data_IF_198759847862
#
_entry.id   IF_198759847862
#
_cell.length_a   1.000
_cell.length_b   1.000
_cell.length_c   1.000
_cell.angle_alpha   90.00
_cell.angle_beta   90.00
_cell.angle_gamma   90.00
#
_symmetry.space_group_name_H-M   'P 1'
#
loop_
_entity.id
_entity.type
_entity.pdbx_description
1 polymer ?
#
# COMPACT_ATOMS: atom_id res chain seq x y z
N UNK A 1 -25.39 -1.76 9.57
CA UNK A 1 -24.43 -1.11 8.86
C UNK A 1 -24.21 -1.95 7.46
N UNK A 2 -24.36 -1.50 6.75
CA UNK A 2 -24.21 -2.03 4.88
C UNK A 2 -23.56 -3.83 4.85
N UNK A 3 -23.93 -4.85 4.58
CA UNK A 3 -22.75 -5.61 4.76
C UNK A 3 -21.69 -5.62 3.80
N UNK A 4 -20.76 -5.89 4.02
CA UNK A 4 -19.61 -5.71 2.76
C UNK A 4 -19.59 -7.26 1.95
N UNK A 5 -20.32 -6.69 0.67
CA UNK A 5 -20.48 -7.52 -0.23
C UNK A 5 -19.23 -8.47 -1.35
N UNK A 6 -18.08 -8.04 -0.99
CA UNK A 6 -17.05 -8.48 -1.66
C UNK A 6 -16.60 -9.41 -0.66
N UNK A 7 -16.20 -10.55 -1.18
CA UNK A 7 -15.52 -11.56 -0.47
C UNK A 7 -13.66 -11.77 -0.05
N UNK A 8 -13.59 -11.24 1.13
CA UNK A 8 -11.93 -11.18 1.08
C UNK A 8 -11.43 -12.61 1.76
N UNK A 9 -9.95 -12.91 1.21
CA UNK A 9 -9.54 -13.80 2.07
C UNK A 9 -7.86 -13.15 2.09
N UNK A 10 -7.02 -13.33 3.18
CA UNK A 10 -8.21 -13.56 4.91
C UNK A 10 -9.40 -12.86 4.71
N UNK A 11 -10.04 -12.97 5.73
CA UNK A 11 -11.58 -12.12 5.84
C UNK A 11 -11.22 -10.84 6.90
N UNK A 12 -10.32 -10.64 8.07
CA UNK A 12 -10.66 -10.10 8.90
C UNK A 12 -9.31 -9.54 9.38
N UNK A 13 -8.41 -10.43 9.22
CA UNK A 13 -6.44 -10.03 9.69
C UNK A 13 -5.91 -10.42 8.15
N UNK A 14 -4.60 -9.83 8.22
CA UNK A 14 -3.68 -9.93 7.84
C UNK A 14 -2.38 -9.99 8.41
N UNK A 15 -1.82 -11.19 8.83
CA UNK A 15 -0.76 -11.60 9.51
C UNK A 15 0.31 -11.89 8.66
N UNK A 16 1.47 -11.33 9.34
CA UNK A 16 2.86 -10.98 8.50
C UNK A 16 3.56 -12.37 9.41
N UNK A 17 3.95 -13.01 9.02
CA UNK A 17 5.11 -14.31 9.97
C UNK A 17 5.97 -14.64 8.70
N UNK A 18 7.37 -14.25 9.81
CA UNK A 18 8.98 -14.37 9.33
C UNK A 18 9.58 -14.26 10.19
N UNK A 19 10.86 -14.51 10.15
CA UNK A 19 11.90 -14.88 10.67
C UNK A 19 12.46 -13.40 11.05
N UNK A 20 12.32 -12.68 10.08
CA UNK A 20 13.45 -11.19 9.67
C UNK A 20 12.01 -10.10 9.77
N UNK A 21 11.11 -10.07 10.52
CA UNK A 21 10.03 -9.11 10.24
C UNK A 21 10.46 -7.58 10.25
N UNK A 22 10.49 -6.46 9.54
CA UNK A 22 11.47 -5.35 9.75
C UNK A 22 12.93 -5.22 9.17
N UNK A 23 13.44 -6.12 9.35
CA UNK A 23 14.89 -5.97 8.89
C UNK A 23 14.92 -6.57 6.95
N UNK A 24 13.74 -7.22 6.48
CA UNK A 24 13.33 -7.68 4.92
C UNK A 24 12.09 -7.32 4.85
N UNK A 25 11.92 -6.76 3.48
CA UNK A 25 10.20 -6.78 3.22
C UNK A 25 9.50 -8.12 3.32
N UNK A 26 8.53 -7.82 3.96
CA UNK A 26 7.73 -9.34 3.81
C UNK A 26 6.34 -9.08 3.08
N UNK A 27 6.07 -9.38 1.81
CA UNK A 27 4.77 -9.86 1.36
C UNK A 27 3.94 -10.89 1.27
N UNK A 28 2.93 -10.36 1.61
CA UNK A 28 1.76 -11.12 2.00
C UNK A 28 0.68 -11.14 1.04
N UNK A 29 -0.51 -11.72 0.89
CA UNK A 29 -1.68 -11.70 -0.25
C UNK A 29 -2.99 -11.63 0.10
N UNK A 30 -3.73 -10.95 -0.24
CA UNK A 30 -5.14 -10.67 0.25
C UNK A 30 -5.84 -10.79 -1.21
N UNK A 31 -6.79 -11.81 -1.50
CA UNK A 31 -7.48 -12.47 -2.10
C UNK A 31 -9.09 -11.59 -2.20
N UNK A 32 -9.26 -10.90 -3.25
CA UNK A 32 -10.57 -10.71 -3.27
C UNK A 32 -11.56 -10.55 -4.41
N UNK A 33 -13.10 -11.54 -4.38
CA UNK A 33 -13.69 -11.89 -4.82
C UNK A 33 -14.82 -10.98 -5.31
N UNK A 34 -15.39 -10.22 -5.95
CA UNK A 34 -16.62 -9.83 -6.57
C UNK A 34 -17.67 -11.23 -6.69
N UNK A 35 -18.58 -11.49 -5.97
CA UNK A 35 -19.76 -12.28 -5.81
C UNK A 35 -20.82 -11.69 -6.90
N UNK A 36 -20.56 -10.32 -7.17
CA UNK A 36 -22.23 -9.57 -6.88
C UNK A 36 -22.39 -9.34 -8.79
N UNK A 37 -23.27 -9.10 -9.00
CA UNK A 37 -23.91 -9.12 -10.57
C UNK A 37 -23.04 -7.84 -11.21
N UNK A 38 -22.66 -6.92 -10.71
CA UNK A 38 -22.43 -5.57 -10.93
C UNK A 38 -21.00 -5.87 -10.90
N UNK A 39 -20.01 -4.43 -11.95
CA UNK A 39 -19.02 -4.41 -12.15
C UNK A 39 -18.27 -3.66 -10.60
N UNK A 40 -17.50 -3.82 -10.06
CA UNK A 40 -16.76 -2.51 -8.48
C UNK A 40 -15.67 -1.92 -9.02
N UNK A 41 -15.89 -0.66 -8.64
CA UNK A 41 -14.08 0.10 -8.37
C UNK A 41 -14.08 -0.23 -7.01
N UNK A 42 -12.46 -1.32 -7.00
CA UNK A 42 -11.99 -1.35 -5.54
C UNK A 42 -10.55 -0.25 -5.42
N UNK A 43 -10.85 -0.09 -4.32
CA UNK A 43 -9.44 0.45 -3.51
C UNK A 43 -9.22 0.08 -2.19
N UNK A 44 -7.93 0.26 -1.73
CA UNK A 44 -7.43 -1.06 -0.63
C UNK A 44 -6.58 0.43 -0.06
N UNK A 45 -6.76 0.59 1.16
CA UNK A 45 -5.67 1.49 1.83
C UNK A 45 -4.96 1.09 3.04
N UNK A 46 -4.49 1.56 3.46
CA UNK A 46 -3.33 1.55 4.77
C UNK A 46 -3.71 2.34 6.18
N UNK A 47 -3.07 2.30 7.03
CA UNK A 47 -2.97 3.72 8.12
C UNK A 47 -1.62 3.67 8.23
N UNK A 48 -0.64 3.43 7.25
CA UNK A 48 0.57 4.15 6.82
C UNK A 48 1.07 3.63 5.76
N UNK A 49 1.03 4.37 4.73
CA UNK A 49 2.20 4.09 3.81
C UNK A 49 3.95 3.97 3.38
N UNK A 50 4.09 4.30 4.83
CA UNK A 50 6.08 4.12 4.86
C UNK A 50 5.78 2.69 5.21
N UNK A 51 4.95 2.22 6.59
CA UNK A 51 5.33 0.70 6.87
C UNK A 51 4.72 -0.43 5.83
N UNK A 52 3.44 0.19 5.12
CA UNK A 52 2.82 -0.64 4.33
C UNK A 52 2.52 -0.41 2.80
N UNK A 53 3.41 -1.55 1.53
CA UNK A 53 2.97 -1.06 0.54
C UNK A 53 1.80 -1.74 0.14
N UNK A 54 1.15 -1.44 -1.11
CA UNK A 54 -0.22 -2.29 -1.46
C UNK A 54 -0.07 -1.81 -3.25
N UNK A 55 -0.09 -3.42 -4.05
CA UNK A 55 -0.44 -3.54 -5.36
C UNK A 55 -1.25 -4.12 -5.99
N UNK A 56 -2.32 -4.44 -6.69
CA UNK A 56 -2.67 -2.86 -7.03
C UNK A 56 -3.36 -1.89 -5.96
N UNK A 57 -2.73 -0.68 -5.85
CA UNK A 57 -3.83 -0.01 -4.71
C UNK A 57 -5.58 0.32 -5.08
N UNK A 58 -5.69 0.35 -6.24
CA UNK A 58 -7.18 0.30 -7.26
C UNK A 58 -7.44 -0.36 -8.32
N UNK A 59 -8.19 -0.85 -8.13
CA UNK A 59 -8.25 -1.84 -9.58
C UNK A 59 -10.13 -2.05 -10.02
N UNK A 60 -10.47 -2.42 -10.75
CA UNK A 60 -11.85 -3.03 -10.83
C UNK A 60 -12.34 -4.64 -10.85
N UNK A 61 -13.28 -4.87 -11.08
CA UNK A 61 -13.88 -6.25 -10.60
C UNK A 61 -15.13 -6.26 -11.30
N UNK A 62 -15.17 -7.08 -12.67
CA UNK A 62 -16.49 -7.56 -13.19
C UNK A 62 -16.91 -8.85 -12.43
N UNK A 63 -18.47 -8.61 -12.53
CA UNK A 63 -19.45 -9.81 -12.03
C UNK A 63 -18.73 -11.20 -11.66
N UNK A 64 -18.53 -12.01 -10.41
CA UNK A 64 -17.50 -13.02 -10.27
C UNK A 64 -16.14 -13.09 -10.93
N UNK A 65 -15.46 -12.20 -10.88
CA UNK A 65 -13.89 -11.90 -10.87
C UNK A 65 -13.15 -11.47 -9.25
N UNK A 66 -12.43 -12.04 -9.39
CA UNK A 66 -11.54 -12.05 -8.56
C UNK A 66 -9.83 -11.34 -8.37
N UNK A 67 -9.19 -10.64 -7.98
CA UNK A 67 -7.77 -10.30 -7.66
C UNK A 67 -7.08 -10.88 -6.41
N UNK A 68 -5.52 -10.95 -7.06
CA UNK A 68 -4.79 -10.98 -5.15
C UNK A 68 -3.90 -9.62 -5.88
N UNK A 69 -4.19 -8.96 -4.62
CA UNK A 69 -3.58 -7.63 -3.85
C UNK A 69 -2.28 -7.79 -2.84
N UNK A 70 -1.11 -8.26 -3.62
CA UNK A 70 0.13 -7.99 -2.52
C UNK A 70 0.10 -6.91 -1.78
N UNK A 71 0.17 -7.47 -0.73
CA UNK A 71 0.81 -6.37 1.11
C UNK A 71 1.60 -7.01 1.30
N UNK A 72 2.37 -5.32 1.40
CA UNK A 72 3.76 -5.57 1.98
C UNK A 72 3.87 -4.80 2.68
N UNK A 73 4.97 -5.48 4.15
CA UNK A 73 5.45 -4.49 5.19
C UNK A 73 6.76 -4.34 4.53
N UNK A 74 7.32 -3.11 4.62
CA UNK A 74 8.44 -2.81 4.07
C UNK A 74 9.72 -2.75 5.73
N UNK A 75 10.98 -3.91 4.50
CA UNK A 75 11.98 -3.28 5.54
C UNK A 75 12.60 -1.84 6.39
N UNK A 76 13.27 -2.38 7.21
CA UNK A 76 13.64 -0.91 8.17
C UNK A 76 12.68 -0.22 8.95
N UNK A 77 11.55 -1.39 8.91
CA UNK A 77 10.63 -0.94 10.50
C UNK A 77 10.69 -1.50 11.32
N UNK A 78 9.90 -0.91 12.26
CA UNK A 78 10.14 -1.54 13.76
C UNK A 78 8.59 -2.29 13.91
N UNK A 79 8.73 -3.69 14.24
CA UNK A 79 7.63 -4.35 14.18
C UNK A 79 6.13 -3.32 15.29
N UNK A 80 5.31 -3.26 14.77
CA UNK A 80 4.47 -2.17 15.43
C UNK A 80 3.12 -3.06 16.59
N UNK A 81 2.75 -3.33 17.33
CA UNK A 81 2.18 -3.83 18.10
C UNK A 81 0.90 -4.53 17.02
N UNK A 82 0.67 -5.78 17.45
CA UNK A 82 -0.45 -6.13 16.51
C UNK A 82 -1.77 -5.82 16.80
N UNK A 83 -3.03 -5.55 15.83
CA UNK A 83 -3.95 -4.92 16.02
C UNK A 83 -3.99 -3.13 15.68
N UNK A 84 -2.69 -2.54 15.85
CA UNK A 84 -2.03 -0.83 15.95
C UNK A 84 -3.08 -0.42 14.37
N UNK A 85 -2.32 -1.31 13.48
CA UNK A 85 -2.57 -0.86 12.21
C UNK A 85 -3.45 -1.60 11.30
N UNK A 86 -4.17 -1.30 10.42
CA UNK A 86 -5.19 -2.31 9.16
C UNK A 86 -4.76 -1.77 7.62
N UNK A 87 -5.73 -3.02 7.04
CA UNK A 87 -5.77 -2.23 5.48
C UNK A 87 -7.47 -1.64 5.72
N UNK A 88 -7.90 -1.45 4.60
CA UNK A 88 -8.98 -1.26 4.38
C UNK A 88 -9.64 -0.96 3.11
N UNK A 89 -10.32 -2.20 2.56
CA UNK A 89 -10.87 -2.31 1.43
C UNK A 89 -11.94 -1.08 1.44
N UNK A 90 -12.06 -0.38 0.27
CA UNK A 90 -13.82 0.08 -0.17
C UNK A 90 -13.51 -0.20 -1.50
N UNK A 91 -14.86 -0.16 -1.70
CA UNK A 91 -15.55 -0.19 -2.84
C UNK A 91 -16.72 0.38 -3.40
N UNK A 92 -16.76 0.77 -4.99
CA UNK A 92 -18.04 1.53 -4.88
C UNK A 92 -18.68 0.46 -6.40
N UNK A 93 -19.78 0.76 -6.92
CA UNK A 93 -20.24 0.61 -8.02
C UNK A 93 -20.02 0.90 -9.15
N UNK A 94 -19.45 0.36 -10.21
CA UNK A 94 -18.74 1.20 -11.68
C UNK A 94 -19.68 0.80 -12.59
N UNK A 95 -20.64 1.74 -13.09
CA UNK A 95 -21.79 1.51 -13.93
C UNK A 95 -21.17 1.48 -15.68
N UNK A 96 -20.35 2.88 -15.97
CA UNK A 96 -19.22 2.18 -17.30
C UNK A 96 -18.30 1.60 -17.01
N UNK A 97 -18.06 0.21 -17.77
CA UNK A 97 -17.01 -0.64 -18.56
C UNK A 97 -15.96 0.04 -18.61
N UNK A 98 -16.23 1.14 -20.08
CA UNK A 98 -15.05 1.76 -20.28
C UNK A 98 -13.87 2.47 -19.52
N UNK A 99 -14.72 2.69 -18.12
CA UNK A 99 -13.96 3.97 -17.10
C UNK A 99 -13.02 3.12 -16.51
N UNK A 100 -11.85 3.57 -16.17
CA UNK A 100 -10.90 3.00 -15.34
C UNK A 100 -11.15 3.11 -13.68
N UNK A 101 -10.50 2.20 -13.17
CA UNK A 101 -11.15 2.22 -11.71
C UNK A 101 -10.71 3.58 -10.97
N UNK A 102 -9.38 4.49 -11.47
CA UNK A 102 -9.55 5.53 -10.69
C UNK A 102 -10.32 6.37 -11.12
N UNK A 103 -10.49 6.71 -12.40
CA UNK A 103 -11.88 7.83 -12.77
C UNK A 103 -13.13 7.50 -12.08
N UNK A 104 -13.42 5.90 -12.00
CA UNK A 104 -14.89 5.75 -11.19
C UNK A 104 -14.79 6.06 -9.73
N UNK A 105 -13.66 6.63 -9.26
CA UNK A 105 -13.58 7.17 -8.03
C UNK A 105 -13.30 8.47 -7.70
N UNK A 106 -12.97 9.13 -8.75
CA UNK A 106 -13.07 10.79 -9.25
C UNK A 106 -14.32 11.38 -9.22
N UNK A 107 -15.20 10.63 -9.69
CA UNK A 107 -16.81 10.99 -10.43
C UNK A 107 -17.33 10.61 -9.02
N UNK A 108 -16.95 9.55 -8.30
CA UNK A 108 -17.82 9.22 -7.38
C UNK A 108 -18.07 10.09 -6.28
N UNK A 109 -19.37 10.55 -6.14
CA UNK A 109 -19.64 11.45 -5.06
C UNK A 109 -20.17 10.73 -3.51
N UNK A 110 -20.02 11.33 -2.29
CA UNK A 110 -20.01 10.68 -1.16
C UNK A 110 -19.76 9.45 -0.83
N UNK A 111 -20.12 8.56 -0.06
CA UNK A 111 -19.20 7.47 0.86
C UNK A 111 -19.41 6.20 -0.02
N UNK A 112 -18.57 5.44 0.05
CA UNK A 112 -18.37 3.88 -0.76
C UNK A 112 -19.66 3.16 -0.68
N UNK A 113 -19.73 2.65 -1.62
CA UNK A 113 -20.63 1.41 -1.32
C UNK A 113 -20.69 0.22 -0.21
N UNK A 114 -19.19 0.22 0.08
CA UNK A 114 -19.15 -0.55 1.22
C UNK A 114 -17.34 -0.47 1.51
N UNK A 115 -17.47 -0.76 2.73
CA UNK A 115 -16.05 -0.22 3.62
C UNK A 115 -15.73 -1.74 4.62
N UNK A 116 -14.56 -2.45 4.15
CA UNK A 116 -13.93 -3.69 5.11
C UNK A 116 -12.60 -3.26 5.81
N UNK A 117 -12.39 -3.69 7.15
CA UNK A 117 -10.74 -3.26 7.54
C UNK A 117 -10.57 -4.83 7.92
N UNK A 118 -9.47 -4.80 7.81
CA UNK A 118 -8.34 -6.34 8.42
C UNK A 118 -6.89 -5.66 8.64
N UNK A 119 -7.45 -6.05 10.37
CA UNK A 119 -6.10 -5.84 11.09
C UNK A 119 -5.04 -6.40 10.68
N UNK A 120 -3.92 -6.09 10.88
CA UNK A 120 -2.45 -6.56 10.81
C UNK A 120 -2.05 -6.76 12.54
N UNK A 121 -1.29 -7.85 12.05
CA UNK A 121 -0.75 -9.10 13.48
C UNK A 121 0.52 -9.27 13.03
N UNK A 122 1.55 -9.47 13.66
CA UNK A 122 2.91 -10.13 13.04
C UNK A 122 2.99 -11.06 14.05
N UNK A 123 4.23 -12.17 13.49
CA UNK A 123 4.15 -13.25 14.15
C UNK A 123 5.53 -13.76 13.65
N UNK A 124 6.54 -13.63 14.51
CA UNK A 124 7.54 -13.93 14.42
C UNK A 124 8.23 -15.51 14.02
N UNK A 125 8.46 -16.23 12.83
CA UNK A 125 8.60 -17.55 13.03
C UNK A 125 9.48 -17.88 13.73
N UNK A 126 9.91 -18.64 15.23
CA UNK A 126 10.35 -19.30 15.77
C UNK A 126 10.82 -20.06 15.08
N UNK A 127 11.70 -20.79 14.69
CA UNK A 127 12.68 -21.69 14.36
C UNK A 127 13.01 -22.32 15.81
N UNK A 128 12.89 -23.55 15.68
CA UNK A 128 12.83 -24.59 16.65
C UNK A 128 14.03 -24.58 17.32
N UNK A 129 13.98 -23.15 18.24
CA UNK A 129 15.53 -23.02 19.18
C UNK A 129 14.79 -23.84 20.67
N UNK A 130 15.01 -25.11 20.58
CA UNK A 130 14.76 -25.56 21.70
C UNK A 130 14.83 -25.25 23.14
N UNK A 131 13.75 -25.16 23.53
CA UNK A 131 12.82 -25.20 24.85
C UNK A 131 13.90 -25.94 25.65
N UNK A 132 14.72 -24.53 26.11
CA UNK A 132 15.79 -24.33 27.65
C UNK A 132 15.32 -24.18 28.47
N UNK A 133 15.14 -24.80 29.46
CA UNK A 133 14.55 -24.40 31.02
C UNK A 133 14.78 -23.26 31.80
N UNK A 134 13.85 -22.63 32.05
CA UNK A 134 13.86 -21.63 33.26
C UNK A 134 14.88 -21.96 33.90
N UNK A 135 15.73 -20.84 33.63
CA UNK A 135 16.43 -20.52 35.05
C UNK A 135 16.32 -19.16 35.41
N UNK A 136 15.36 -19.11 36.26
CA UNK A 136 14.48 -17.67 37.49
C UNK A 136 16.08 -17.80 38.04
N UNK A 137 16.39 -16.61 37.90
CA UNK A 137 17.32 -16.16 38.84
C UNK A 137 17.32 -14.63 39.44
N UNK A 138 16.74 -14.68 40.01
CA UNK A 138 16.63 -13.02 41.13
C UNK A 138 17.52 -11.95 40.91
N UNK A 139 16.97 -10.57 40.81
CA UNK A 139 17.68 -9.32 40.55
C UNK A 139 19.03 -9.51 41.73
N UNK A 140 20.12 -8.30 41.14
CA UNK A 140 20.99 -7.43 41.39
C UNK A 140 21.06 -6.41 40.83
N UNK A 141 20.03 -5.11 41.28
CA UNK A 141 20.71 -3.88 40.84
C UNK A 141 21.97 -3.19 41.40
N UNK A 142 22.09 -2.15 40.50
CA UNK A 142 23.28 -1.36 41.06
C UNK A 142 24.55 -1.39 39.77
N UNK A 143 24.97 -0.41 39.25
CA UNK A 143 25.02 0.68 39.08
C UNK A 143 25.74 1.47 38.05
N UNK A 144 25.48 2.83 37.52
CA UNK A 144 25.96 3.29 36.31
C UNK A 144 27.18 3.43 35.92
N UNK A 145 28.06 3.45 35.02
CA UNK A 145 29.54 3.70 34.93
C UNK A 145 28.79 4.36 33.34
N UNK A 146 28.54 5.66 32.79
CA UNK A 146 29.42 6.65 32.11
C UNK A 146 30.50 5.88 31.58
N UNK A 147 30.89 5.65 30.60
CA UNK A 147 31.08 6.62 29.23
C UNK A 147 32.09 7.76 29.06
N UNK A 148 32.97 6.94 27.99
CA UNK A 148 33.77 7.86 27.61
C UNK A 148 34.34 6.53 26.21
N UNK A 149 34.63 7.32 25.30
CA UNK A 149 34.26 7.41 23.53
C UNK A 149 36.13 6.84 23.59
N UNK A 150 36.24 6.05 22.61
CA UNK A 150 37.38 6.43 21.20
C UNK A 150 37.71 4.94 20.53
N UNK A 151 36.88 4.48 19.69
CA UNK A 151 37.18 4.71 18.23
C UNK A 151 38.19 4.21 17.41
N UNK A 152 38.39 3.32 16.23
CA UNK A 152 38.66 2.56 15.32
C UNK A 152 40.03 2.08 15.64
N UNK A 153 40.39 0.86 15.30
CA UNK A 153 40.91 0.57 14.46
C UNK A 153 40.50 -0.82 13.31
N UNK A 154 40.67 -0.45 12.63
CA UNK A 154 40.77 -1.28 11.04
C UNK A 154 41.87 -2.08 11.25
N UNK A 155 41.22 -3.83 11.29
CA UNK A 155 42.07 -5.05 10.31
C UNK A 155 41.79 -5.70 9.68
N UNK A 156 41.66 -5.84 8.38
CA UNK A 156 41.31 -6.99 7.26
C UNK A 156 42.01 -8.03 7.38
N UNK A 157 41.84 -8.75 6.48
CA UNK A 157 42.25 -9.86 6.70
C UNK A 157 42.47 -11.55 6.87
N UNK A 158 41.74 -12.24 6.34
CA UNK A 158 41.25 -13.88 6.46
C UNK A 158 40.47 -14.58 5.51
N UNK A 159 41.28 -14.54 4.65
CA UNK A 159 40.78 -15.28 3.60
C UNK A 159 40.69 -16.75 3.85
N UNK A 160 39.76 -17.71 3.61
CA UNK A 160 39.99 -19.05 3.41
C UNK A 160 38.83 -19.47 2.70
N UNK A 161 39.22 -20.04 1.61
CA UNK A 161 38.34 -20.87 0.73
C UNK A 161 37.61 -21.91 1.37
N UNK A 162 36.69 -22.58 1.34
CA UNK A 162 36.01 -23.91 1.31
C UNK A 162 34.72 -24.12 -0.10
N UNK A 163 35.16 -24.94 -0.90
CA UNK A 163 34.38 -24.91 -2.41
C UNK A 163 32.98 -26.12 -1.87
N UNK A 164 32.29 -26.13 -2.51
CA UNK A 164 31.33 -27.44 -2.94
C UNK A 164 29.80 -26.49 -2.87
N UNK A 165 29.09 -25.98 -3.54
CA UNK A 165 27.36 -26.16 -3.89
C UNK A 165 27.01 -25.01 -4.40
N UNK A 166 27.69 -24.75 -5.85
CA UNK A 166 27.18 -23.90 -6.78
C UNK A 166 26.69 -24.70 -8.09
N UNK A 167 25.81 -25.00 -7.98
CA UNK A 167 24.53 -25.36 -9.42
C UNK A 167 23.07 -24.79 -9.64
N UNK A 168 22.53 -25.33 -7.89
CA UNK A 168 20.59 -24.71 -7.72
C UNK A 168 20.46 -23.59 -7.68
N UNK A 169 21.45 -22.58 -6.98
CA UNK A 169 21.24 -21.39 -6.48
C UNK A 169 21.45 -20.23 -7.09
N UNK A 170 21.48 -20.49 -8.71
CA UNK A 170 22.18 -19.47 -9.86
C UNK A 170 20.48 -19.10 -10.79
N UNK A 171 19.78 -20.29 -10.35
CA UNK A 171 18.45 -20.12 -11.90
C UNK A 171 17.85 -19.45 -10.55
N UNK A 172 17.49 -19.76 -9.16
CA UNK A 172 15.99 -19.28 -8.66
C UNK A 172 16.53 -17.35 -8.81
N UNK A 173 18.07 -17.29 -8.14
CA UNK A 173 18.28 -15.73 -8.32
C UNK A 173 18.22 -14.86 -9.41
N UNK A 174 18.03 -15.85 -10.83
CA UNK A 174 18.13 -14.72 -12.01
C UNK A 174 16.28 -14.75 -12.14
N UNK A 175 15.29 -15.31 -11.72
CA UNK A 175 14.04 -15.45 -11.92
C UNK A 175 13.28 -14.61 -11.06
N UNK A 176 13.75 -14.77 -9.59
CA UNK A 176 13.54 -13.43 -8.78
C UNK A 176 14.04 -12.07 -9.39
N UNK A 177 15.21 -12.29 -9.55
CA UNK A 177 15.62 -10.35 -10.22
C UNK A 177 14.90 -10.06 -11.87
N UNK A 178 14.19 -10.99 -12.19
CA UNK A 178 13.55 -10.85 -13.88
C UNK A 178 12.26 -10.59 -13.53
N UNK A 179 11.66 -10.96 -12.80
CA UNK A 179 10.11 -10.54 -12.29
C UNK A 179 10.22 -8.98 -11.40
N UNK A 180 11.45 -8.75 -10.52
CA UNK A 180 11.67 -7.19 -10.13
C UNK A 180 11.79 -5.88 -11.01
N UNK A 181 12.83 -6.58 -12.51
CA UNK A 181 12.89 -5.50 -13.17
C UNK A 181 11.43 -5.40 -14.53
N UNK A 182 10.52 -6.15 -14.24
CA UNK A 182 9.53 -6.07 -14.64
C UNK A 182 8.54 -5.44 -14.62
N UNK A 183 8.30 -6.05 -12.98
CA UNK A 183 7.72 -5.32 -12.18
C UNK A 183 8.16 -3.38 -11.73
N UNK A 184 8.92 -3.04 -12.03
CA UNK A 184 9.94 -1.68 -11.75
C UNK A 184 9.13 -1.24 -13.09
N UNK A 185 9.31 -1.72 -14.60
CA UNK A 185 9.30 -1.09 -15.63
C UNK A 185 7.24 -1.03 -15.53
N UNK A 186 6.87 -1.94 -15.32
CA UNK A 186 4.81 -1.64 -15.06
C UNK A 186 4.82 -0.66 -13.99
N UNK A 187 5.40 -0.13 -12.87
CA UNK A 187 5.09 0.61 -11.34
C UNK A 187 5.21 2.52 -12.17
N UNK A 188 6.60 1.88 -13.20
CA UNK A 188 6.86 3.65 -13.80
C UNK A 188 6.05 3.91 -14.51
N UNK A 189 5.49 3.05 -15.33
CA UNK A 189 4.12 2.86 -16.70
C UNK A 189 2.64 3.61 -15.49
N UNK A 190 2.59 3.16 -14.74
CA UNK A 190 1.41 3.37 -13.96
C UNK A 190 1.92 4.48 -13.02
N UNK A 191 3.00 4.91 -12.29
CA UNK A 191 3.44 6.18 -12.32
C UNK A 191 3.32 7.49 -12.62
N UNK A 192 3.77 7.22 -14.14
CA UNK A 192 3.85 8.18 -15.22
C UNK A 192 2.11 8.36 -15.56
N UNK A 193 1.19 7.15 -15.65
CA UNK A 193 -0.09 7.87 -15.58
C UNK A 193 -0.74 8.88 -14.67
N UNK A 194 -0.61 8.46 -13.38
CA UNK A 194 -0.55 8.84 -12.17
C UNK A 194 -0.36 10.50 -12.65
N UNK A 195 0.76 10.72 -12.55
CA UNK A 195 1.51 12.13 -12.77
C UNK A 195 0.65 12.83 -13.88
N UNK A 196 0.09 12.60 -14.75
CA UNK A 196 -0.74 12.75 -16.28
C UNK A 196 -2.04 12.56 -16.23
N UNK A 197 -2.39 12.20 -15.55
CA UNK A 197 -4.19 12.78 -14.55
C UNK A 197 -4.26 13.64 -14.24
N UNK A 198 -3.63 14.11 -13.10
CA UNK A 198 -3.28 15.16 -12.54
C UNK A 198 -3.06 16.50 -13.14
N UNK A 199 -1.98 16.09 -13.51
CA UNK A 199 -1.88 17.60 -14.60
C UNK A 199 -3.24 18.14 -15.57
N UNK A 200 -3.63 16.68 -16.08
CA UNK A 200 -4.92 16.79 -16.63
C UNK A 200 -6.25 17.41 -16.08
N UNK A 201 -6.40 17.42 -15.06
CA UNK A 201 -7.15 17.73 -13.87
C UNK A 201 -6.70 18.99 -13.26
N UNK A 202 -5.79 19.14 -13.13
CA UNK A 202 -5.46 20.93 -13.04
C UNK A 202 -5.46 21.67 -14.19
N UNK A 203 -5.66 21.10 -15.51
CA UNK A 203 -6.04 22.52 -16.46
C UNK A 203 -7.98 21.65 -16.33
N UNK A 204 -8.31 21.02 -16.74
CA UNK A 204 -9.52 21.22 -16.93
C UNK A 204 -10.77 22.15 -15.52
N UNK A 205 -10.11 21.66 -14.05
CA UNK A 205 -10.57 22.44 -12.79
C UNK A 205 -10.12 24.35 -13.61
N UNK A 206 -9.05 24.36 -13.81
CA UNK A 206 -8.75 25.97 -14.30
C UNK A 206 -9.07 26.59 -15.46
N UNK A 207 -9.88 25.19 -16.58
CA UNK A 207 -11.15 26.30 -17.48
C UNK A 207 -12.24 26.17 -17.06
N UNK A 208 -13.05 25.43 -16.11
CA UNK A 208 -13.78 25.61 -15.49
C UNK A 208 -13.94 26.82 -14.43
N UNK A 209 -12.85 26.81 -13.69
CA UNK A 209 -12.92 28.56 -13.08
C UNK A 209 -12.98 29.71 -14.02
N UNK A 210 -12.56 29.75 -14.87
CA UNK A 210 -12.26 30.89 -16.15
C UNK A 210 -13.35 31.21 -16.66
N UNK A 211 -14.36 29.91 -17.19
CA UNK A 211 -15.79 30.18 -17.60
C UNK A 211 -16.75 30.56 -16.55
N UNK A 212 -16.36 30.26 -15.63
CA UNK A 212 -17.12 30.95 -14.27
C UNK A 212 -17.26 32.76 -13.79
N UNK A 213 -15.54 33.11 -14.12
CA UNK A 213 -15.17 34.38 -13.71
C UNK A 213 -15.98 35.25 -15.26
N UNK A 214 -15.94 34.62 -16.15
CA UNK A 214 -16.38 35.60 -17.37
C UNK A 214 -18.04 35.74 -17.51
N UNK A 215 -18.33 34.38 -16.72
CA UNK A 215 -20.04 34.44 -16.68
C UNK A 215 -20.30 35.60 -15.51
N UNK A 216 -19.48 35.69 -14.55
CA UNK A 216 -19.79 36.88 -13.39
C UNK A 216 -19.79 38.28 -14.20
N UNK A 217 -18.42 38.67 -14.95
CA UNK A 217 -18.07 39.75 -16.31
C UNK A 217 -19.86 40.45 -16.86
N UNK A 218 -20.12 39.18 -18.02
CA UNK A 218 -20.96 39.59 -18.29
C UNK A 218 -21.98 40.05 -17.81
N UNK A 219 -22.73 39.33 -16.77
CA UNK A 219 -23.70 39.66 -16.06
C UNK A 219 -23.74 41.08 -15.01
N UNK A 220 -22.18 41.23 -14.98
CA UNK A 220 -21.98 42.96 -14.22
C UNK A 220 -22.23 44.11 -15.12
N UNK A 221 -21.76 43.56 -16.58
CA UNK A 221 -22.03 44.31 -17.85
C UNK A 221 -24.06 44.85 -17.93
N UNK A 222 -24.13 44.22 -18.20
CA UNK A 222 -25.78 43.53 -18.46
C UNK A 222 -26.54 44.31 -16.90
N UNK A 223 -26.18 44.65 -15.86
CA UNK A 223 -26.85 45.31 -14.91
C UNK A 223 -26.29 46.67 -14.97
N UNK A 224 -25.20 47.19 -15.33
CA UNK A 224 -24.60 48.56 -15.77
C UNK A 224 -25.40 49.39 -16.53
N UNK A 225 -25.72 48.49 -17.92
CA UNK A 225 -26.41 48.76 -19.05
C UNK A 225 -27.56 49.36 -18.63
N UNK A 226 -28.22 48.62 -17.51
CA UNK A 226 -29.77 48.87 -17.24
C UNK A 226 -29.70 50.09 -16.54
N UNK A 227 -28.59 50.55 -15.57
CA UNK A 227 -28.98 51.46 -14.84
C UNK A 227 -28.27 52.75 -15.61
N UNK A 228 -27.64 53.13 -16.67
CA UNK A 228 -27.43 53.73 -17.53
C UNK A 228 -28.79 54.25 -18.20
N UNK A 229 -29.98 53.59 -18.36
CA UNK A 229 -31.69 53.96 -19.46
C UNK A 229 -32.19 54.43 -18.73
N UNK A 230 -32.30 54.19 -17.07
CA UNK A 230 -33.25 54.99 -16.21
C UNK A 230 -32.82 56.01 -15.82
#
# INVERSE_FOLDING_TARGET
>A
MSDFALKLDPTERITYIGKKLGEEPCPTTLKITNPTSDRQACKVKCTSNEMFRIRPPVFALKPGEEISVKLTFNAGKTIPDSGKHYFAVYYIKATDENKAPRACWSDHKGDPTGTKRLYIDFKKEEGEEKKGEEKKGEEKKGEEKKGEEKKEEEKKEGEEKKEGGEEKKEEEKKEEKGEEKKDEKKAEDEKKEDKKEDEKKEDEKKEEKKEDEKKEDEKKEDEKKEEEKK
#
